data_IF_670496400105
#
_entry.id   IF_670496400105
#
_cell.length_a   1.000
_cell.length_b   1.000
_cell.length_c   1.000
_cell.angle_alpha   90.00
_cell.angle_beta   90.00
_cell.angle_gamma   90.00
#
_symmetry.space_group_name_H-M   'P 1'
#
loop_
_entity.id
_entity.type
_entity.pdbx_description
1 polymer ?
#
# COMPACT_ATOMS: atom_id res chain seq x y z
N UNK A 1 12.52 -57.94 -45.40
CA UNK A 1 14.08 -57.28 -45.05
C UNK A 1 13.92 -56.15 -46.14
N UNK A 2 14.07 -55.07 -45.98
CA UNK A 2 13.38 -54.04 -46.98
C UNK A 2 12.13 -53.27 -46.67
N UNK A 3 11.89 -52.61 -45.24
CA UNK A 3 10.66 -51.59 -45.55
C UNK A 3 10.68 -50.35 -44.61
N UNK A 4 12.22 -49.89 -44.29
CA UNK A 4 12.24 -49.23 -42.54
C UNK A 4 13.19 -48.47 -42.50
N UNK A 5 13.79 -48.36 -44.19
CA UNK A 5 14.32 -46.68 -44.04
C UNK A 5 14.19 -46.40 -45.32
N UNK A 6 12.72 -45.33 -44.89
CA UNK A 6 12.65 -44.16 -45.59
C UNK A 6 11.50 -42.91 -44.79
N UNK A 7 11.81 -43.85 -43.76
CA UNK A 7 10.82 -42.14 -42.30
C UNK A 7 12.40 -41.67 -41.77
N UNK A 8 13.32 -41.68 -42.22
CA UNK A 8 14.03 -40.40 -41.55
C UNK A 8 14.56 -39.13 -42.33
N UNK A 9 13.97 -38.62 -42.96
CA UNK A 9 14.03 -37.97 -44.26
C UNK A 9 12.87 -36.26 -43.92
N UNK A 10 11.97 -36.13 -42.71
CA UNK A 10 10.96 -35.71 -43.11
C UNK A 10 11.08 -34.75 -41.64
N UNK A 11 11.95 -34.76 -40.65
CA UNK A 11 11.78 -33.80 -39.56
C UNK A 11 13.21 -33.00 -39.54
N UNK A 12 12.61 -31.70 -40.97
CA UNK A 12 13.67 -30.81 -41.16
C UNK A 12 13.16 -29.86 -42.14
N UNK A 13 12.68 -28.56 -41.87
CA UNK A 13 11.56 -27.83 -42.50
C UNK A 13 10.30 -28.01 -41.62
N UNK A 14 10.54 -27.33 -40.28
CA UNK A 14 9.77 -26.01 -40.12
C UNK A 14 10.13 -25.19 -38.41
N UNK A 15 11.58 -24.34 -39.06
CA UNK A 15 12.19 -23.54 -37.97
C UNK A 15 12.54 -22.35 -39.06
N UNK A 16 11.72 -21.08 -38.98
CA UNK A 16 11.69 -20.08 -39.28
C UNK A 16 10.36 -19.27 -40.12
N UNK A 17 9.68 -19.23 -38.33
CA UNK A 17 8.79 -17.73 -38.70
C UNK A 17 9.29 -16.82 -37.29
N UNK A 18 10.88 -16.89 -37.89
CA UNK A 18 11.15 -15.04 -36.65
C UNK A 18 9.94 -14.22 -36.62
N UNK A 19 9.85 -13.72 -35.25
CA UNK A 19 9.00 -12.97 -35.21
C UNK A 19 9.31 -11.68 -35.57
N UNK A 20 8.60 -10.64 -36.58
CA UNK A 20 9.42 -9.57 -36.53
C UNK A 20 9.17 -8.35 -35.62
N UNK A 21 10.05 -8.24 -35.02
CA UNK A 21 10.24 -7.16 -34.10
C UNK A 21 9.90 -6.09 -35.03
N UNK A 22 8.72 -5.49 -35.30
CA UNK A 22 8.63 -3.46 -35.98
C UNK A 22 9.20 -3.16 -34.81
N UNK A 23 10.21 -2.11 -35.40
CA UNK A 23 10.71 -1.05 -35.01
C UNK A 23 9.70 0.14 -35.73
N UNK A 24 8.99 0.34 -35.06
CA UNK A 24 7.85 1.76 -35.07
C UNK A 24 8.76 2.42 -34.24
N UNK A 25 9.83 2.82 -34.48
CA UNK A 25 10.36 4.59 -34.06
C UNK A 25 8.74 5.28 -34.48
N UNK A 26 8.13 5.62 -33.14
CA UNK A 26 7.38 6.74 -33.21
C UNK A 26 7.73 7.68 -32.33
N UNK A 27 8.75 8.46 -32.85
CA UNK A 27 9.21 9.93 -32.67
C UNK A 27 8.23 10.91 -32.21
N UNK A 28 7.60 10.51 -30.97
CA UNK A 28 6.51 11.39 -30.47
C UNK A 28 7.11 12.19 -29.02
N UNK A 29 7.56 13.11 -28.97
CA UNK A 29 7.88 13.56 -27.72
C UNK A 29 6.84 13.79 -26.71
N UNK A 30 6.87 12.50 -26.12
CA UNK A 30 6.11 12.52 -24.69
C UNK A 30 6.32 13.99 -24.09
N UNK A 31 5.25 15.02 -24.16
CA UNK A 31 5.03 15.69 -23.51
C UNK A 31 4.50 15.56 -22.06
N UNK A 32 5.69 15.44 -20.91
CA UNK A 32 5.57 15.13 -19.81
C UNK A 32 4.92 16.37 -19.30
N UNK A 33 3.33 16.44 -19.37
CA UNK A 33 2.16 16.87 -19.09
C UNK A 33 1.18 16.06 -18.73
N UNK A 34 1.04 15.50 -17.55
CA UNK A 34 0.22 16.60 -15.98
C UNK A 34 -0.83 16.06 -16.27
N UNK A 35 -1.02 16.04 -14.79
CA UNK A 35 -2.66 15.61 -14.38
C UNK A 35 -2.76 13.83 -13.61
N UNK A 36 -1.98 13.66 -12.73
CA UNK A 36 -2.88 12.32 -12.26
C UNK A 36 -4.03 13.06 -11.54
N UNK A 37 -5.10 13.81 -12.11
CA UNK A 37 -6.31 13.90 -11.59
C UNK A 37 -6.80 12.96 -11.25
N UNK A 38 -6.53 12.88 -9.25
CA UNK A 38 -7.91 11.95 -8.74
C UNK A 38 -8.93 13.10 -8.53
N UNK A 39 -10.40 13.14 -9.40
CA UNK A 39 -11.43 13.27 -9.76
C UNK A 39 -12.48 12.67 -8.93
N UNK A 40 -12.24 11.71 -7.80
CA UNK A 40 -12.75 11.08 -7.06
C UNK A 40 -13.17 11.23 -5.97
N UNK A 41 -13.93 10.73 -5.09
CA UNK A 41 -14.62 11.47 -3.88
C UNK A 41 -13.39 11.21 -2.49
N UNK A 42 -13.21 12.38 -1.70
CA UNK A 42 -12.17 12.30 -0.82
C UNK A 42 -12.87 10.74 0.27
N UNK A 43 -11.30 9.90 0.57
CA UNK A 43 -12.16 8.98 1.42
C UNK A 43 -12.21 9.86 3.35
N UNK A 44 -11.63 10.70 3.24
CA UNK A 44 -12.05 11.49 4.66
C UNK A 44 -11.96 13.13 4.40
N UNK A 45 -13.36 13.60 5.12
CA UNK A 45 -13.61 14.71 5.20
C UNK A 45 -12.87 15.69 6.89
N UNK A 46 -11.44 15.46 6.90
CA UNK A 46 -10.39 15.55 7.90
C UNK A 46 -9.57 17.03 8.32
N UNK A 47 -9.71 17.58 9.84
CA UNK A 47 -9.54 18.64 10.05
C UNK A 47 -7.73 18.20 10.85
N UNK A 48 -7.13 17.22 11.03
CA UNK A 48 -6.10 16.70 11.75
C UNK A 48 -5.78 15.47 11.68
N UNK A 49 -4.77 15.40 10.88
CA UNK A 49 -3.96 13.73 10.81
C UNK A 49 -2.98 13.58 11.47
N UNK A 50 -3.13 13.07 12.86
CA UNK A 50 -2.45 11.86 13.33
C UNK A 50 -1.17 10.97 12.58
N UNK A 51 -0.16 10.74 12.58
CA UNK A 51 0.90 9.97 11.59
C UNK A 51 1.50 9.13 12.96
N UNK A 52 1.48 8.10 13.09
CA UNK A 52 2.40 7.06 13.84
C UNK A 52 3.42 5.89 13.33
N UNK A 53 4.07 6.04 13.76
CA UNK A 53 5.19 5.05 12.86
C UNK A 53 6.37 4.69 14.20
N UNK A 54 6.76 3.30 13.69
CA UNK A 54 7.90 2.42 14.21
C UNK A 54 8.70 1.71 13.37
N UNK A 55 9.57 1.08 13.87
CA UNK A 55 11.20 0.97 13.08
C UNK A 55 10.89 -1.06 13.33
N UNK A 56 9.86 -1.57 13.50
CA UNK A 56 10.28 -3.31 14.30
C UNK A 56 11.02 -3.42 13.00
N UNK A 57 11.62 -4.58 13.38
CA UNK A 57 12.58 -5.76 12.48
C UNK A 57 11.48 -6.79 11.72
N UNK A 58 11.73 -7.19 10.71
CA UNK A 58 10.51 -7.67 10.02
C UNK A 58 10.77 -8.95 10.42
N UNK A 59 11.74 -9.83 11.64
CA UNK A 59 11.66 -10.65 12.02
C UNK A 59 10.59 -10.54 12.93
N UNK A 60 10.76 -9.82 13.68
CA UNK A 60 10.62 -9.55 15.40
C UNK A 60 8.52 -9.44 14.52
N UNK A 61 8.41 -9.08 13.87
CA UNK A 61 7.00 -8.28 13.52
C UNK A 61 6.32 -10.17 13.05
N UNK A 62 7.37 -10.82 11.91
CA UNK A 62 6.73 -11.90 11.42
C UNK A 62 6.43 -12.76 12.66
N UNK A 63 7.54 -13.03 14.20
CA UNK A 63 7.08 -13.88 15.03
C UNK A 63 5.86 -13.46 15.55
N UNK A 64 5.19 -12.11 15.64
CA UNK A 64 3.95 -11.89 16.34
C UNK A 64 2.41 -12.93 15.59
N UNK A 65 3.04 -13.61 14.59
CA UNK A 65 2.14 -14.71 13.74
C UNK A 65 2.03 -15.97 14.95
N UNK A 66 2.88 -15.96 15.34
CA UNK A 66 3.28 -17.10 16.89
C UNK A 66 2.70 -16.88 18.04
N UNK A 67 2.93 -15.37 18.19
CA UNK A 67 2.54 -14.92 19.93
C UNK A 67 1.47 -14.38 19.60
N UNK A 68 0.17 -14.43 18.62
CA UNK A 68 -0.73 -13.61 18.77
C UNK A 68 -2.38 -13.80 19.92
N UNK A 69 -1.89 -14.92 20.31
CA UNK A 69 -2.47 -15.56 21.43
C UNK A 69 -2.01 -15.61 23.06
N UNK A 70 -0.95 -15.49 23.13
CA UNK A 70 -0.11 -15.45 24.44
C UNK A 70 -0.59 -14.45 25.32
N UNK A 71 -0.81 -13.23 25.07
CA UNK A 71 -1.17 -12.22 25.75
C UNK A 71 -1.74 -11.21 24.93
N UNK A 72 -2.62 -10.37 25.80
CA UNK A 72 -3.21 -8.86 25.30
C UNK A 72 -2.79 -7.85 24.65
N UNK A 73 -1.74 -8.13 25.24
CA UNK A 73 -0.52 -7.33 23.98
C UNK A 73 0.30 -7.45 22.83
N UNK A 74 0.56 -9.03 23.02
CA UNK A 74 1.18 -9.90 21.86
C UNK A 74 -0.16 -9.47 20.93
N UNK A 75 -1.19 -10.08 21.23
CA UNK A 75 -2.66 -9.63 20.39
C UNK A 75 -2.57 -8.32 19.98
N UNK A 76 -2.87 -7.12 20.79
CA UNK A 76 -2.62 -5.70 20.00
C UNK A 76 -1.62 -5.63 19.09
N UNK A 77 -0.61 -6.03 19.50
CA UNK A 77 0.54 -5.81 18.38
C UNK A 77 0.51 -6.42 17.36
N UNK A 78 0.23 -7.89 17.26
CA UNK A 78 -0.64 -8.61 16.01
C UNK A 78 -1.37 -7.85 15.28
N UNK A 79 -2.05 -7.29 15.75
CA UNK A 79 -3.90 -6.69 15.09
C UNK A 79 -2.81 -5.22 14.50
N UNK A 80 -2.04 -4.29 15.16
CA UNK A 80 -1.83 -3.37 14.45
C UNK A 80 -0.38 -3.41 13.50
N UNK A 81 0.29 -4.28 13.94
CA UNK A 81 1.72 -4.51 12.89
C UNK A 81 1.38 -5.23 11.65
N UNK A 82 0.36 -6.86 11.72
CA UNK A 82 0.20 -7.59 10.92
C UNK A 82 -0.72 -8.09 10.42
N UNK A 83 -1.80 -8.19 11.32
CA UNK A 83 -2.82 -8.67 11.34
C UNK A 83 -4.04 -7.40 10.73
N UNK A 84 -5.35 -7.60 10.78
CA UNK A 84 -6.14 -6.65 10.16
C UNK A 84 -6.57 -6.12 11.14
N UNK A 85 -7.10 -4.90 11.26
CA UNK A 85 -7.59 -3.48 12.17
C UNK A 85 -8.73 -4.43 12.64
N UNK A 86 -8.84 -4.17 14.20
CA UNK A 86 -10.13 -4.35 14.38
C UNK A 86 -11.01 -3.13 13.93
N UNK A 87 -12.32 -3.81 13.53
CA UNK A 87 -13.64 -2.76 12.69
C UNK A 87 -14.18 -1.53 13.62
N UNK A 88 -13.88 -1.50 14.73
CA UNK A 88 -14.04 -0.31 15.04
C UNK A 88 -13.17 0.55 16.27
N UNK A 89 -12.21 1.21 15.35
CA UNK A 89 -11.33 2.91 15.71
C UNK A 89 -12.09 3.65 16.38
N UNK A 90 -13.47 3.55 16.55
CA UNK A 90 -14.30 4.69 17.42
C UNK A 90 -14.31 4.18 19.09
N UNK A 91 -13.06 2.97 19.38
CA UNK A 91 -13.10 2.86 21.06
C UNK A 91 -12.02 4.04 21.47
N UNK A 92 -12.61 4.28 22.46
CA UNK A 92 -12.22 5.55 23.01
C UNK A 92 -10.61 5.18 23.34
N UNK A 93 -9.95 4.06 23.13
CA UNK A 93 -7.84 3.92 23.74
C UNK A 93 -7.28 3.52 22.30
N UNK A 94 -8.35 3.83 20.87
CA UNK A 94 -7.31 3.49 19.62
C UNK A 94 -5.90 3.90 19.89
N UNK A 95 -5.67 5.72 20.29
CA UNK A 95 -5.01 6.12 20.27
C UNK A 95 -3.88 4.98 20.90
N UNK A 96 -3.58 5.35 22.61
CA UNK A 96 -3.16 4.85 23.29
C UNK A 96 -2.88 3.22 23.50
N UNK A 97 -3.66 2.35 22.51
CA UNK A 97 -3.06 1.66 22.15
C UNK A 97 -2.06 1.21 21.40
N UNK A 98 -2.14 2.02 19.54
CA UNK A 98 -1.14 2.39 19.03
C UNK A 98 0.73 2.64 20.03
N UNK A 99 0.00 3.97 20.78
CA UNK A 99 1.11 4.13 21.54
C UNK A 99 1.86 3.16 22.67
N UNK A 100 1.02 2.66 23.12
CA UNK A 100 1.17 0.92 24.06
C UNK A 100 2.13 -0.03 23.47
N UNK A 101 1.90 0.09 22.13
CA UNK A 101 2.46 -1.06 21.20
C UNK A 101 3.85 -0.53 20.61
N UNK A 102 4.41 0.82 20.91
CA UNK A 102 5.44 1.40 21.02
C UNK A 102 6.09 2.00 19.41
N UNK A 103 4.76 2.55 18.69
CA UNK A 103 4.80 3.92 17.78
C UNK A 103 4.75 4.87 18.27
N UNK A 104 5.56 5.72 17.52
CA UNK A 104 5.84 7.15 17.70
C UNK A 104 4.98 8.39 17.10
N UNK A 105 4.20 8.77 17.93
CA UNK A 105 3.26 10.23 17.57
C UNK A 105 3.90 11.32 16.60
N UNK A 106 3.35 11.68 15.50
CA UNK A 106 4.20 12.82 15.33
C UNK A 106 2.54 13.54 14.47
N UNK A 107 2.27 14.89 14.59
CA UNK A 107 1.40 15.50 13.78
C UNK A 107 1.61 15.86 12.32
N UNK A 108 0.69 16.08 11.27
CA UNK A 108 0.87 16.14 9.73
C UNK A 108 0.51 17.79 9.78
N UNK A 109 1.89 18.87 9.34
CA UNK A 109 1.27 19.70 9.37
C UNK A 109 -0.09 20.26 8.02
N UNK A 110 -0.73 21.34 8.20
CA UNK A 110 -1.84 21.49 7.17
C UNK A 110 -1.55 22.02 5.93
N UNK A 111 -0.30 22.24 5.56
CA UNK A 111 0.39 22.42 4.46
C UNK A 111 0.42 21.70 3.85
N UNK A 112 0.48 20.10 3.95
CA UNK A 112 0.30 19.17 2.82
C UNK A 112 -0.86 18.10 3.17
N UNK A 113 -2.07 18.53 3.89
CA UNK A 113 -3.66 18.21 3.90
C UNK A 113 -4.24 17.65 2.43
N UNK A 114 -3.72 19.19 1.76
CA UNK A 114 -3.80 18.79 -0.01
C UNK A 114 -3.80 17.95 -0.36
N UNK A 115 -2.07 17.50 -0.44
CA UNK A 115 -1.36 16.29 -0.72
C UNK A 115 -2.09 15.34 -0.22
N UNK A 116 -2.23 14.85 1.42
CA UNK A 116 -3.23 13.69 1.57
C UNK A 116 -4.52 13.26 1.16
N UNK A 117 -5.00 14.33 1.27
CA UNK A 117 -6.66 14.45 0.79
C UNK A 117 -6.35 13.97 -1.21
N UNK A 118 -5.59 14.36 -1.77
CA UNK A 118 -5.37 13.86 -3.06
C UNK A 118 -4.87 12.24 -3.03
N UNK A 119 -4.20 12.17 -1.82
CA UNK A 119 -3.90 10.79 -1.79
C UNK A 119 -4.63 9.44 -1.86
N UNK A 120 -5.67 10.23 -0.55
CA UNK A 120 -6.56 9.46 -0.15
C UNK A 120 -7.91 9.95 -0.84
N UNK A 121 -8.28 9.87 -1.88
CA UNK A 121 -9.42 9.89 -2.75
C UNK A 121 -10.03 8.75 -3.72
N UNK A 122 -10.95 8.69 -4.38
CA UNK A 122 -10.56 7.44 -5.05
C UNK A 122 -10.57 7.69 -6.48
N UNK A 123 -9.54 6.77 -6.96
CA UNK A 123 -9.23 6.63 -8.07
C UNK A 123 -10.09 5.77 -8.78
N UNK A 124 -9.64 6.19 -10.63
CA UNK A 124 -10.36 5.08 -11.50
C UNK A 124 -9.22 3.84 -11.90
N UNK A 125 -8.31 4.47 -11.99
CA UNK A 125 -6.61 3.82 -12.39
C UNK A 125 -6.78 2.39 -11.61
N UNK A 126 -6.40 1.39 -12.60
CA UNK A 126 -6.48 -0.39 -12.41
C UNK A 126 -4.83 -0.29 -12.46
N UNK A 127 -4.02 -0.10 -11.83
CA UNK A 127 -3.00 -0.50 -12.09
C UNK A 127 -1.91 -1.66 -11.16
N UNK A 128 -3.19 -2.51 -10.93
CA UNK A 128 -3.12 -2.86 -9.53
C UNK A 128 -1.84 -4.50 -9.24
N UNK A 129 -0.51 -4.36 -9.24
CA UNK A 129 0.38 -5.20 -8.55
C UNK A 129 0.42 -5.67 -6.91
N UNK A 130 -0.17 -6.29 -6.69
CA UNK A 130 -0.56 -6.87 -5.36
C UNK A 130 0.41 -7.87 -5.48
N UNK A 131 1.43 -7.91 -3.93
CA UNK A 131 2.26 -8.64 -4.23
C UNK A 131 2.38 -9.63 -2.81
N UNK A 132 2.03 -10.80 -2.64
CA UNK A 132 1.96 -12.14 -2.37
C UNK A 132 2.61 -12.03 -1.01
N UNK A 133 3.15 -10.89 -0.35
CA UNK A 133 3.49 -10.80 1.19
C UNK A 133 2.84 -10.66 2.40
N UNK A 134 3.31 -10.91 3.25
CA UNK A 134 2.43 -10.25 4.83
C UNK A 134 2.31 -8.88 4.97
N UNK A 135 1.85 -8.12 5.31
CA UNK A 135 2.21 -6.74 5.54
C UNK A 135 2.89 -6.50 6.76
N UNK A 136 3.60 -6.04 6.80
CA UNK A 136 4.08 -5.14 8.16
C UNK A 136 3.79 -3.65 7.91
N UNK A 137 3.02 -3.03 8.85
CA UNK A 137 2.48 -2.03 9.09
C UNK A 137 3.49 -0.82 9.87
N UNK A 138 3.81 -0.62 9.23
CA UNK A 138 4.95 0.38 10.28
C UNK A 138 4.47 2.10 10.32
N UNK A 139 2.91 1.96 9.56
CA UNK A 139 3.03 3.76 9.37
C UNK A 139 1.44 3.44 9.52
N UNK A 140 1.03 4.14 10.55
CA UNK A 140 -0.23 4.85 10.54
C UNK A 140 -0.83 6.05 10.81
N UNK A 141 -2.06 6.27 9.90
CA UNK A 141 -2.35 7.67 9.54
C UNK A 141 -3.85 7.33 10.28
N UNK A 142 -4.33 8.63 11.70
CA UNK A 142 -5.48 8.80 12.20
C UNK A 142 -6.05 9.93 11.48
N UNK A 143 -6.98 9.64 10.71
CA UNK A 143 -8.20 10.81 10.62
C UNK A 143 -8.93 11.82 11.26
N UNK A 144 -8.93 13.14 11.79
CA UNK A 144 -9.15 13.46 12.79
C UNK A 144 -10.26 14.68 11.97
N UNK A 145 -11.48 14.78 12.86
CA UNK A 145 -12.30 15.82 12.32
C UNK A 145 -12.76 16.22 13.62
N UNK A 146 -12.42 17.86 14.12
CA UNK A 146 -13.43 18.27 15.28
C UNK A 146 -13.17 17.83 16.68
N UNK A 147 -11.48 17.18 16.53
CA UNK A 147 -10.81 16.32 17.51
C UNK A 147 -11.35 14.59 17.17
N UNK A 148 -12.42 14.64 16.81
CA UNK A 148 -12.94 12.66 16.85
C UNK A 148 -12.06 11.94 15.96
N UNK A 149 -11.97 11.04 15.94
CA UNK A 149 -11.54 9.58 15.34
C UNK A 149 -12.71 9.68 13.93
N UNK A 150 -12.16 10.11 13.03
CA UNK A 150 -13.30 9.39 11.56
C UNK A 150 -12.54 8.31 10.80
N UNK A 151 -11.42 7.91 10.94
CA UNK A 151 -10.93 6.87 10.18
C UNK A 151 -9.30 7.15 10.70
N UNK A 152 -9.08 5.21 9.85
CA UNK A 152 -7.38 5.02 10.12
C UNK A 152 -7.21 4.04 8.71
N UNK A 153 -5.79 4.68 8.52
CA UNK A 153 -4.98 4.08 7.34
C UNK A 153 -3.77 3.51 7.66
N UNK A 154 -3.17 2.06 7.68
CA UNK A 154 -2.52 1.38 8.22
C UNK A 154 -1.86 1.18 6.69
N UNK A 155 -0.33 1.35 6.62
CA UNK A 155 0.57 1.24 5.15
C UNK A 155 1.72 -0.16 5.60
N UNK A 156 1.58 -0.15 4.60
CA UNK A 156 2.77 -0.95 4.68
C UNK A 156 3.84 -1.04 3.02
N UNK A 157 4.47 0.11 3.35
CA UNK A 157 5.54 0.45 2.11
C UNK A 157 6.21 -0.62 1.60
N UNK A 158 6.53 -1.78 2.50
CA UNK A 158 7.59 -3.19 1.81
C UNK A 158 7.00 -3.65 0.51
N UNK A 159 5.57 -3.38 0.70
CA UNK A 159 4.80 -4.50 -0.05
C UNK A 159 3.55 -4.35 -0.61
N UNK A 160 3.75 -2.40 -0.72
CA UNK A 160 2.19 -1.71 -0.78
C UNK A 160 0.85 -2.15 -0.72
N UNK A 161 1.25 -2.43 0.01
CA UNK A 161 -0.15 -2.76 1.15
C UNK A 161 -0.87 -2.14 2.15
N UNK A 162 -2.54 -1.69 1.76
CA UNK A 162 -2.84 -1.31 3.19
C UNK A 162 -4.18 -1.66 3.80
N UNK A 163 -4.57 -1.08 4.81
CA UNK A 163 -6.11 -1.46 5.40
C UNK A 163 -6.87 0.21 5.43
N UNK A 164 -7.78 0.08 5.36
CA UNK A 164 -8.29 1.80 5.52
C UNK A 164 -9.46 1.46 5.88
N UNK A 165 -10.24 2.23 6.96
CA UNK A 165 -11.27 2.00 7.97
C UNK A 165 -11.75 3.35 8.08
N UNK A 166 -12.97 3.82 8.11
CA UNK A 166 -14.14 4.84 8.72
C UNK A 166 -14.53 5.31 7.43
N UNK A 167 -14.51 5.28 6.00
CA UNK A 167 -14.69 5.46 4.99
C UNK A 167 -15.89 4.47 4.45
N UNK A 168 -17.08 5.38 2.97
CA UNK A 168 -17.93 5.09 2.56
C UNK A 168 -17.43 5.22 1.01
N UNK A 169 -16.08 5.85 0.92
CA UNK A 169 -15.97 5.46 -0.41
C UNK A 169 -14.88 4.71 -0.76
N UNK A 170 -14.40 4.11 -2.08
CA UNK A 170 -14.31 3.08 -2.66
C UNK A 170 -12.41 3.04 -2.75
N UNK A 171 -11.86 2.39 -1.59
CA UNK A 171 -10.31 2.29 -1.09
C UNK A 171 -9.99 1.31 -2.38
N UNK A 172 -10.33 0.32 -3.00
CA UNK A 172 -9.92 -0.56 -3.81
C UNK A 172 -8.38 0.07 -4.97
N UNK A 173 -8.49 1.02 -4.83
CA UNK A 173 -7.65 1.30 -5.93
C UNK A 173 -6.65 2.33 -5.30
N UNK A 174 -6.20 2.54 -4.00
CA UNK A 174 -6.24 3.36 -3.13
C UNK A 174 -4.52 2.64 -3.44
N UNK A 175 -3.26 3.51 -3.41
CA UNK A 175 -2.04 3.55 -3.33
C UNK A 175 -1.54 2.79 -5.59
N UNK A 176 -2.12 3.16 -6.09
CA UNK A 176 -1.99 2.82 -7.67
C UNK A 176 -0.96 4.05 -8.28
N UNK A 177 0.33 3.51 -9.10
CA UNK A 177 1.18 4.23 -9.73
C UNK A 177 1.77 4.53 -9.22
N UNK A 178 2.00 5.76 -8.71
CA UNK A 178 3.48 6.48 -7.67
C UNK A 178 2.69 7.07 -5.98
N UNK A 179 1.60 6.52 -5.97
CA UNK A 179 0.78 7.19 -4.60
C UNK A 179 1.73 6.53 -3.41
N UNK A 180 2.34 5.30 -3.41
CA UNK A 180 3.25 4.84 -2.12
C UNK A 180 4.50 5.87 -1.92
N UNK A 181 4.82 5.87 -3.36
CA UNK A 181 6.15 6.83 -3.14
C UNK A 181 5.88 8.58 -2.94
N UNK A 182 4.66 8.81 -3.24
CA UNK A 182 4.34 10.39 -2.96
C UNK A 182 4.01 10.38 -1.20
N UNK A 183 3.13 9.49 -1.14
CA UNK A 183 3.00 9.54 0.45
C UNK A 183 4.02 9.18 1.17
N UNK A 184 5.11 8.28 1.34
CA UNK A 184 6.30 8.14 1.77
C UNK A 184 7.03 9.38 1.76
N UNK A 185 7.10 10.23 0.61
CA UNK A 185 7.74 11.22 0.83
C UNK A 185 7.37 12.47 1.75
N UNK A 186 5.63 12.20 1.90
CA UNK A 186 4.68 13.12 2.92
C UNK A 186 5.45 12.94 4.14
N UNK A 187 5.42 11.71 4.70
CA UNK A 187 5.25 10.70 5.83
C UNK A 187 6.64 10.63 6.22
N UNK A 188 7.96 10.72 5.60
CA UNK A 188 9.12 11.03 5.96
C UNK A 188 9.84 12.53 6.75
N UNK A 189 8.95 13.29 6.35
CA UNK A 189 9.21 14.92 6.50
C UNK A 189 8.15 14.66 8.09
N UNK A 190 7.54 13.73 8.96
CA UNK A 190 7.41 13.42 10.13
C UNK A 190 7.75 12.31 10.68
N UNK A 191 9.00 11.76 10.25
CA UNK A 191 9.21 10.02 10.84
C UNK A 191 9.91 10.32 11.74
N UNK A 192 9.66 10.39 13.36
CA UNK A 192 10.68 10.46 14.28
C UNK A 192 11.75 9.36 14.77
N UNK A 193 12.41 8.57 13.68
CA UNK A 193 12.87 7.26 14.59
C UNK A 193 14.27 7.90 14.98
N UNK A 194 14.47 7.64 15.83
CA UNK A 194 15.85 7.90 16.50
C UNK A 194 16.54 6.52 16.51
#
# INVERSE_FOLDING_TARGET
MKTIVKFLLLIIIIINTSCNFSKNQSDKSSKEQGDNVKSGKPFFDFDAVDYYSNDIDENIAMNLLNLQNNSELDKLKYDLIVGETPENINNNNFTDDIIKVGFKKSEIESKDFQSITQLFSESTERDGLYFTCIPIFRDILVFKKNKRIIGAAKICFGCNRNQIIGTKANTNNFGQGKDYEMLSLILNKYKNIN
#
